data_IF_170683307211
#
_entry.id   IF_170683307211
#
_cell.length_a   1.000
_cell.length_b   1.000
_cell.length_c   1.000
_cell.angle_alpha   90.00
_cell.angle_beta   90.00
_cell.angle_gamma   90.00
#
_symmetry.space_group_name_H-M   'P 1'
#
loop_
_entity.id
_entity.type
_entity.pdbx_description
1 polymer ?
#
# COMPACT_ATOMS: atom_id res chain seq x y z
N UNK A 1 -33.39 26.36 -30.63
CA UNK A 1 -32.20 25.99 -30.24
C UNK A 1 -31.90 26.33 -28.30
N UNK A 2 -33.48 25.98 -27.80
CA UNK A 2 -33.13 26.45 -26.60
C UNK A 2 -33.55 25.23 -25.56
N UNK A 3 -34.24 24.14 -26.12
CA UNK A 3 -34.90 22.46 -25.59
C UNK A 3 -33.13 22.23 -25.25
N UNK A 4 -32.36 22.06 -26.33
CA UNK A 4 -30.95 21.24 -26.16
C UNK A 4 -30.46 21.16 -24.92
N UNK A 5 -29.88 22.99 -24.20
CA UNK A 5 -29.50 22.77 -22.85
C UNK A 5 -30.14 22.04 -22.06
N UNK A 6 -31.47 22.28 -21.84
CA UNK A 6 -32.56 21.55 -20.76
C UNK A 6 -32.37 20.44 -20.35
N UNK A 7 -32.22 18.89 -21.32
CA UNK A 7 -31.83 18.02 -21.80
C UNK A 7 -30.68 17.88 -21.04
N UNK A 8 -29.30 18.23 -21.62
CA UNK A 8 -27.84 18.31 -21.24
C UNK A 8 -27.83 18.35 -19.43
N UNK A 9 -29.09 19.32 -19.21
CA UNK A 9 -28.55 19.80 -17.12
C UNK A 9 -29.56 18.65 -16.99
N UNK A 10 -30.46 18.22 -16.93
CA UNK A 10 -31.15 16.66 -16.37
C UNK A 10 -30.51 15.31 -16.28
N UNK A 11 -29.84 15.60 -17.51
CA UNK A 11 -28.96 13.88 -17.19
C UNK A 11 -27.62 14.25 -16.32
N UNK A 12 -26.89 15.18 -16.50
CA UNK A 12 -26.04 15.41 -15.39
C UNK A 12 -26.24 14.98 -14.19
N UNK A 13 -27.15 15.29 -13.48
CA UNK A 13 -27.87 15.51 -12.28
C UNK A 13 -28.27 13.65 -11.88
N UNK A 14 -28.63 12.78 -12.55
CA UNK A 14 -28.45 11.62 -12.46
C UNK A 14 -27.45 10.92 -12.42
N UNK A 15 -26.57 10.96 -13.42
CA UNK A 15 -25.05 10.38 -13.09
C UNK A 15 -24.51 11.06 -11.86
N UNK A 16 -24.35 11.86 -11.25
CA UNK A 16 -24.31 12.50 -10.02
C UNK A 16 -24.56 11.27 -8.69
N UNK A 17 -26.07 11.61 -9.35
CA UNK A 17 -26.80 10.75 -8.27
C UNK A 17 -26.31 9.30 -7.91
N UNK A 18 -25.98 8.83 -9.53
CA UNK A 18 -25.92 7.10 -9.68
C UNK A 18 -24.45 7.02 -9.21
N UNK A 19 -23.29 7.77 -9.31
CA UNK A 19 -21.61 8.34 -8.57
C UNK A 19 -22.17 8.14 -7.21
N UNK A 20 -23.22 9.00 -6.54
CA UNK A 20 -23.10 9.03 -4.99
C UNK A 20 -23.89 7.89 -4.57
N UNK A 21 -24.97 6.92 -5.34
CA UNK A 21 -25.36 5.72 -4.50
C UNK A 21 -24.50 4.75 -4.64
N UNK A 22 -23.37 4.48 -5.52
CA UNK A 22 -22.42 3.85 -5.96
C UNK A 22 -21.25 4.14 -4.61
N UNK A 23 -21.83 5.06 -4.08
CA UNK A 23 -20.45 4.75 -3.17
C UNK A 23 -20.69 3.85 -1.58
N UNK A 24 -21.70 3.80 -1.77
CA UNK A 24 -22.03 3.05 -0.37
C UNK A 24 -21.51 1.77 0.35
N UNK A 25 -20.79 2.07 1.52
CA UNK A 25 -20.02 1.15 2.36
C UNK A 25 -20.83 0.09 2.62
N UNK A 26 -19.85 -1.67 2.66
CA UNK A 26 -20.37 -2.41 3.02
C UNK A 26 -20.81 -2.56 4.54
N UNK A 27 -21.67 -2.96 5.62
CA UNK A 27 -21.86 -2.90 6.59
C UNK A 27 -20.64 -3.45 7.40
N UNK A 28 -20.02 -2.93 8.94
CA UNK A 28 -19.16 -3.42 9.57
C UNK A 28 -19.68 -4.54 10.08
N UNK A 29 -18.52 -5.83 10.15
CA UNK A 29 -18.64 -7.11 10.42
C UNK A 29 -18.35 -6.91 12.19
N UNK A 30 -18.80 -7.83 12.84
CA UNK A 30 -19.13 -7.47 14.18
C UNK A 30 -17.79 -7.76 14.37
N UNK A 31 -16.92 -7.33 15.48
CA UNK A 31 -15.93 -7.26 16.45
C UNK A 31 -15.03 -8.33 17.01
N UNK A 32 -15.63 -9.26 17.11
CA UNK A 32 -15.35 -10.60 17.97
C UNK A 32 -14.48 -11.30 16.85
N UNK A 33 -14.41 -11.00 15.54
CA UNK A 33 -13.24 -11.50 15.29
C UNK A 33 -12.08 -10.46 14.57
N UNK A 34 -10.93 -10.13 14.67
CA UNK A 34 -9.90 -9.06 14.46
C UNK A 34 -9.39 -9.42 12.70
N UNK A 35 -9.46 -10.44 12.45
CA UNK A 35 -8.87 -10.85 11.25
C UNK A 35 -10.34 -10.80 10.15
N UNK A 36 -11.52 -10.75 10.27
CA UNK A 36 -12.34 -10.37 9.51
C UNK A 36 -12.71 -9.03 9.27
N UNK A 37 -12.22 -7.97 10.53
CA UNK A 37 -12.20 -6.74 10.94
C UNK A 37 -10.97 -5.84 10.10
N UNK A 38 -9.98 -6.78 10.24
CA UNK A 38 -8.53 -6.14 9.35
C UNK A 38 -8.86 -6.47 7.69
N UNK A 39 -9.28 -6.97 6.89
CA UNK A 39 -10.01 -7.80 6.01
C UNK A 39 -11.10 -6.65 5.48
N UNK A 40 -11.70 -6.51 6.42
CA UNK A 40 -12.88 -5.79 6.18
C UNK A 40 -12.29 -3.77 5.77
N UNK A 41 -11.22 -3.77 6.74
CA UNK A 41 -10.64 -2.24 6.65
C UNK A 41 -9.89 -2.16 5.33
N UNK A 42 -8.96 -3.07 4.70
CA UNK A 42 -8.76 -3.33 3.70
C UNK A 42 -9.19 -3.05 2.44
N UNK A 43 -10.44 -3.63 2.79
CA UNK A 43 -11.60 -4.00 1.40
C UNK A 43 -12.19 -2.54 1.15
N UNK A 44 -12.46 -2.13 2.16
CA UNK A 44 -13.00 -0.78 2.63
C UNK A 44 -12.08 0.71 1.94
N UNK A 45 -10.65 0.49 2.71
CA UNK A 45 -9.53 1.58 2.38
C UNK A 45 -9.68 2.33 1.11
N UNK A 46 -9.47 1.80 0.16
CA UNK A 46 -9.84 2.28 -1.30
C UNK A 46 -10.85 3.11 -1.55
N UNK A 47 -11.74 2.41 -1.47
CA UNK A 47 -13.29 3.78 -1.37
C UNK A 47 -13.34 4.36 -0.49
N UNK A 48 -13.19 4.25 1.04
CA UNK A 48 -13.12 5.53 1.80
C UNK A 48 -12.33 6.71 1.52
N UNK A 49 -11.25 6.27 0.81
CA UNK A 49 -10.01 7.14 -0.11
C UNK A 49 -10.74 8.06 -0.55
N UNK A 50 -11.26 7.68 -1.66
CA UNK A 50 -12.18 7.86 -3.01
C UNK A 50 -13.39 9.14 -2.17
N UNK A 51 -13.96 8.53 -1.50
CA UNK A 51 -15.11 9.20 -1.31
C UNK A 51 -14.33 10.37 -0.42
N UNK A 52 -12.91 10.65 0.41
CA UNK A 52 -12.85 11.46 1.31
C UNK A 52 -12.59 12.62 -0.05
N UNK A 53 -11.52 12.14 -0.85
CA UNK A 53 -10.99 12.86 -2.13
C UNK A 53 -11.89 13.69 -2.67
N UNK A 54 -13.25 13.05 -2.70
CA UNK A 54 -14.30 13.76 -3.41
C UNK A 54 -14.89 14.14 -2.91
N UNK A 55 -14.97 14.51 -1.38
CA UNK A 55 -15.81 15.50 -0.43
C UNK A 55 -15.15 16.36 0.00
N UNK A 56 -13.53 16.19 -0.37
CA UNK A 56 -12.50 17.06 -0.34
C UNK A 56 -13.16 18.17 -1.56
N UNK A 57 -12.83 17.56 -2.56
CA UNK A 57 -12.82 18.26 -4.07
C UNK A 57 -14.19 19.26 -4.30
N UNK A 58 -15.50 18.28 -4.14
CA UNK A 58 -16.48 19.44 -3.62
C UNK A 58 -16.71 20.06 -2.27
N UNK A 59 -16.03 20.28 -1.33
CA UNK A 59 -16.08 21.44 -0.56
C UNK A 59 -14.56 22.31 -0.77
N UNK A 60 -13.87 22.18 -1.37
CA UNK A 60 -12.81 23.59 -2.59
C UNK A 60 -14.32 23.69 -3.31
N UNK A 61 -14.50 22.84 -4.58
CA UNK A 61 -15.35 23.96 -5.56
C UNK A 61 -16.23 24.59 -5.01
N UNK A 62 -17.27 24.34 -3.40
CA UNK A 62 -18.09 24.83 -2.98
C UNK A 62 -17.27 26.21 -2.50
N UNK A 63 -16.47 26.28 -2.08
CA UNK A 63 -15.40 27.53 -1.60
C UNK A 63 -15.09 28.63 -3.24
N UNK A 64 -15.06 28.05 -3.72
CA UNK A 64 -14.76 28.56 -5.53
C UNK A 64 -15.79 29.38 -5.93
N UNK A 65 -17.07 28.66 -5.70
CA UNK A 65 -18.45 29.00 -6.05
C UNK A 65 -18.23 30.42 -5.40
N UNK A 66 -18.16 29.97 -3.81
CA UNK A 66 -18.56 31.16 -3.20
C UNK A 66 -17.83 32.44 -2.93
N UNK A 67 -16.47 32.63 -3.12
CA UNK A 67 -15.56 33.42 -3.41
C UNK A 67 -16.23 33.85 -5.12
N UNK A 68 -16.17 33.49 -5.82
CA UNK A 68 -16.71 33.96 -7.62
C UNK A 68 -18.03 34.48 -7.21
N UNK A 69 -19.22 34.05 -6.43
CA UNK A 69 -20.06 34.91 -6.06
C UNK A 69 -19.99 36.26 -5.58
N UNK A 70 -19.35 36.24 -4.09
CA UNK A 70 -18.53 37.49 -3.69
C UNK A 70 -17.98 38.55 -4.49
N UNK A 71 -17.15 38.14 -5.45
CA UNK A 71 -16.88 38.98 -6.65
C UNK A 71 -17.46 39.45 -7.57
N UNK A 72 -18.95 38.92 -7.94
CA UNK A 72 -19.36 39.56 -8.82
C UNK A 72 -20.45 40.02 -8.07
N UNK A 73 -21.17 39.90 -6.74
CA UNK A 73 -21.56 40.87 -5.90
C UNK A 73 -20.95 42.03 -5.86
N UNK A 74 -19.54 41.84 -5.49
CA UNK A 74 -19.06 43.68 -4.90
C UNK A 74 -19.15 43.81 -6.50
N UNK A 75 -19.19 43.25 -7.81
CA UNK A 75 -18.97 44.00 -9.34
C UNK A 75 -20.19 44.70 -9.55
N UNK A 76 -21.61 43.96 -9.03
CA UNK A 76 -22.87 44.17 -9.32
C UNK A 76 -22.96 45.88 -8.14
N UNK A 77 -22.60 45.91 -6.98
CA UNK A 77 -22.16 46.88 -6.00
C UNK A 77 -21.64 47.91 -6.95
N UNK A 78 -20.22 47.51 -7.82
CA UNK A 78 -19.79 48.98 -8.13
C UNK A 78 -20.69 49.62 -9.34
N UNK A 79 -21.11 48.89 -9.98
CA UNK A 79 -21.95 49.22 -11.50
C UNK A 79 -23.30 49.80 -10.68
N UNK A 80 -23.70 49.49 -10.18
CA UNK A 80 -25.19 49.73 -9.41
C UNK A 80 -24.75 51.66 -9.08
N UNK A 81 -23.66 51.84 -8.38
CA UNK A 81 -23.17 53.18 -7.91
C UNK A 81 -22.78 53.72 -9.24
N UNK A 82 -22.11 53.49 -9.84
CA UNK A 82 -21.82 54.01 -11.30
C UNK A 82 -22.85 54.41 -11.96
N UNK A 83 -23.88 53.45 -12.12
CA UNK A 83 -25.15 53.57 -12.63
C UNK A 83 -25.96 54.99 -11.72
N UNK A 84 -26.21 54.88 -10.07
CA UNK A 84 -27.08 56.26 -10.08
C UNK A 84 -25.76 57.43 -10.45
N UNK A 85 -24.75 57.26 -9.82
CA UNK A 85 -24.13 58.55 -10.21
C UNK A 85 -24.45 59.46 -12.08
N UNK A 86 -24.26 57.99 -12.78
CA UNK A 86 -24.83 58.36 -14.14
C UNK A 86 -26.61 59.30 -14.35
N UNK A 87 -27.36 58.58 -13.38
CA UNK A 87 -28.65 59.19 -13.44
C UNK A 87 -29.20 60.77 -12.77
N UNK A 88 -27.58 60.60 -11.45
CA UNK A 88 -27.61 61.88 -10.76
C UNK A 88 -26.77 63.18 -11.83
N UNK A 89 -26.07 62.72 -12.99
CA UNK A 89 -25.14 63.53 -14.15
C UNK A 89 -26.21 64.21 -15.21
N UNK A 90 -27.37 62.85 -15.31
CA UNK A 90 -28.07 63.04 -16.55
C UNK A 90 -29.12 64.34 -15.96
N UNK A 91 -29.95 64.07 -14.55
CA UNK A 91 -30.68 65.03 -13.72
C UNK A 91 -30.19 66.47 -13.76
N UNK A 92 -28.63 66.82 -13.66
CA UNK A 92 -27.84 67.73 -13.57
C UNK A 92 -28.00 68.06 -14.62
N UNK A 93 -27.77 68.04 -15.99
CA UNK A 93 -27.30 67.82 -17.02
C UNK A 93 -29.11 68.80 -17.91
N UNK A 94 -30.23 67.82 -17.33
CA UNK A 94 -31.30 68.32 -17.72
C UNK A 94 -31.90 69.77 -16.98
N UNK A 95 -31.74 69.86 -15.72
CA UNK A 95 -31.76 70.95 -14.92
C UNK A 95 -30.97 72.06 -15.44
N UNK A 96 -29.69 72.27 -15.82
CA UNK A 96 -28.81 73.03 -16.15
C UNK A 96 -29.47 73.09 -17.75
N UNK A 97 -29.67 72.50 -18.80
CA UNK A 97 -30.51 72.77 -20.10
C UNK A 97 -32.11 73.33 -20.06
N UNK A 98 -32.67 73.23 -18.73
CA UNK A 98 -33.97 73.71 -18.90
C UNK A 98 -33.65 74.93 -18.41
N UNK A 99 -32.49 75.37 -17.29
CA UNK A 99 -31.96 76.91 -16.89
C UNK A 99 -31.59 77.58 -17.94
N UNK A 100 -31.14 77.46 -18.77
CA UNK A 100 -30.03 77.91 -20.09
C UNK A 100 -31.29 78.48 -20.87
N UNK A 101 -32.32 76.99 -21.16
CA UNK A 101 -33.88 77.65 -21.95
C UNK A 101 -34.63 78.25 -21.22
N UNK A 102 -34.67 78.38 -20.25
CA UNK A 102 -35.46 79.70 -18.99
C UNK A 102 -34.65 81.21 -19.23
N UNK A 103 -33.33 81.18 -19.10
CA UNK A 103 -32.48 82.34 -19.14
C UNK A 103 -32.70 83.15 -20.55
N UNK A 104 -32.39 82.10 -21.42
CA UNK A 104 -32.32 82.55 -22.71
C UNK A 104 -33.90 83.13 -23.36
N UNK A 105 -35.23 82.34 -22.58
CA UNK A 105 -36.40 83.20 -22.89
C UNK A 105 -36.82 84.22 -22.24
N UNK A 106 -36.17 84.41 -20.70
CA UNK A 106 -36.58 85.75 -19.91
C UNK A 106 -35.62 86.58 -20.52
N UNK A 107 -34.40 86.76 -21.37
CA UNK A 107 -33.69 87.85 -22.17
C UNK A 107 -34.73 87.85 -23.32
N UNK A 108 -35.35 87.35 -23.86
CA UNK A 108 -36.10 87.44 -25.06
C UNK A 108 -37.23 87.87 -24.69
N UNK A 109 -38.04 87.72 -23.44
CA UNK A 109 -39.26 88.69 -22.87
C UNK A 109 -39.34 89.72 -22.29
N UNK A 110 -37.79 89.56 -21.62
CA UNK A 110 -37.71 90.92 -20.39
C UNK A 110 -37.47 92.22 -21.30
N UNK A 111 -37.70 92.46 -22.44
CA UNK A 111 -37.75 93.69 -23.56
C UNK A 111 -39.27 94.05 -23.61
N UNK A 112 -39.96 93.75 -22.42
CA UNK A 112 -41.63 94.16 -22.80
C UNK A 112 -42.24 94.48 -21.57
N UNK A 113 -41.70 94.82 -20.06
CA UNK A 113 -42.16 95.20 -19.05
C UNK A 113 -41.33 96.50 -18.26
N UNK A 114 -41.07 97.54 -18.26
CA UNK A 114 -41.32 98.59 -17.06
C UNK A 114 -41.71 100.07 -18.22
N UNK A 115 -43.04 100.27 -17.92
CA UNK A 115 -43.68 101.29 -18.10
C UNK A 115 -43.19 103.10 -18.07
N UNK A 116 -42.74 103.92 -18.16
CA UNK A 116 -43.09 105.37 -18.31
C UNK A 116 -42.67 105.91 -19.54
N UNK A 117 -44.35 106.12 -19.72
CA UNK A 117 -45.47 107.25 -20.62
C UNK A 117 -44.37 108.13 -21.38
N UNK A 118 -45.62 108.20 -22.34
CA UNK A 118 -45.75 108.98 -23.62
C UNK A 118 -45.70 110.34 -23.53
N UNK A 119 -44.95 111.07 -24.47
CA UNK A 119 -45.64 112.33 -25.96
C UNK A 119 -44.74 112.14 -26.53
N UNK A 120 -44.99 111.65 -27.99
CA UNK A 120 -45.27 112.37 -29.21
C UNK A 120 -44.51 113.71 -29.38
N UNK A 121 -43.52 113.72 -30.26
CA UNK A 121 -43.98 114.24 -31.77
C UNK A 121 -44.52 115.69 -31.92
N UNK A 122 -43.41 116.10 -32.64
CA UNK A 122 -43.70 116.96 -33.67
C UNK A 122 -41.94 118.40 -33.92
N UNK A 123 -41.33 117.89 -34.56
CA UNK A 123 -41.17 118.45 -35.97
C UNK A 123 -40.46 120.08 -36.13
N UNK A 124 -39.35 119.71 -36.43
CA UNK A 124 -39.28 121.44 -37.14
C UNK A 124 -39.55 122.59 -36.91
N UNK A 125 -39.32 124.06 -36.63
CA UNK A 125 -39.48 125.39 -37.08
C UNK A 125 -38.21 126.22 -37.57
N UNK A 126 -37.87 126.24 -38.53
CA UNK A 126 -36.74 127.58 -38.91
C UNK A 126 -38.02 128.24 -39.40
N UNK A 127 -37.38 129.66 -38.76
CA UNK A 127 -38.36 131.38 -38.85
C UNK A 127 -36.68 132.04 -39.80
N UNK A 128 -37.08 132.29 -40.62
CA UNK A 128 -36.17 133.47 -41.47
C UNK A 128 -37.12 134.59 -40.92
N UNK A 129 -36.46 135.85 -40.52
CA UNK A 129 -37.08 137.92 -40.56
C UNK A 129 -36.11 137.98 -41.19
N UNK A 130 -36.70 138.74 -42.49
CA UNK A 130 -36.07 139.98 -42.97
C UNK A 130 -37.39 140.78 -43.10
N UNK A 131 -36.73 142.22 -42.42
CA UNK A 131 -37.90 143.46 -42.54
C UNK A 131 -39.12 143.48 -41.47
N UNK A 132 -39.35 145.09 -40.96
CA UNK A 132 -38.38 146.00 -41.22
C UNK A 132 -39.28 146.95 -39.59
N UNK A 133 -39.11 147.56 -38.82
CA UNK A 133 -39.31 148.14 -37.80
C UNK A 133 -40.91 148.89 -37.31
N UNK A 134 -39.99 149.12 -35.91
CA UNK A 134 -40.78 150.34 -35.10
C UNK A 134 -42.02 150.20 -34.78
N UNK A 135 -42.41 150.37 -33.44
CA UNK A 135 -42.36 151.01 -32.22
C UNK A 135 -43.18 150.81 -31.22
N UNK A 136 -42.10 150.94 -29.91
CA UNK A 136 -42.35 151.23 -28.66
C UNK A 136 -43.51 150.72 -28.03
N UNK A 137 -43.86 149.65 -27.24
CA UNK A 137 -43.86 150.06 -25.76
C UNK A 137 -43.07 148.71 -24.78
N UNK A 138 -42.93 148.96 -23.65
CA UNK A 138 -42.02 148.02 -22.66
C UNK A 138 -43.20 147.29 -22.23
N UNK A 139 -43.00 145.93 -22.00
CA UNK A 139 -42.95 145.07 -20.62
C UNK A 139 -41.61 144.28 -20.43
N UNK A 140 -41.03 144.70 -20.09
CA UNK A 140 -39.89 143.97 -19.12
C UNK A 140 -40.49 142.47 -18.36
N UNK A 141 -40.29 141.52 -18.60
CA UNK A 141 -40.56 140.42 -17.54
C UNK A 141 -39.13 139.69 -18.26
N UNK A 142 -37.73 140.51 -18.17
CA UNK A 142 -36.84 139.73 -17.50
C UNK A 142 -36.89 139.15 -16.67
N UNK A 143 -36.61 137.15 -16.68
CA UNK A 143 -37.08 137.20 -15.60
C UNK A 143 -35.53 137.42 -15.13
N UNK A 144 -36.17 137.92 -13.44
CA UNK A 144 -34.98 138.67 -12.60
C UNK A 144 -34.10 137.73 -12.33
N UNK A 145 -32.90 138.13 -12.44
CA UNK A 145 -31.35 137.60 -12.10
C UNK A 145 -31.60 136.53 -10.70
N UNK A 146 -32.26 137.28 -10.16
CA UNK A 146 -32.94 135.83 -9.28
C UNK A 146 -33.75 134.96 -9.47
N UNK A 147 -34.76 134.85 -10.46
CA UNK A 147 -35.32 133.48 -10.98
C UNK A 147 -34.17 132.85 -11.85
N UNK A 148 -33.31 133.38 -12.63
CA UNK A 148 -32.48 132.76 -12.94
C UNK A 148 -31.42 131.83 -12.47
N UNK A 149 -31.10 132.54 -11.60
CA UNK A 149 -30.26 131.87 -10.29
C UNK A 149 -31.03 130.91 -9.07
N UNK A 150 -32.38 130.67 -8.95
CA UNK A 150 -32.75 130.06 -8.66
C UNK A 150 -33.50 128.50 -9.24
N UNK A 151 -33.33 128.46 -10.72
CA UNK A 151 -33.31 127.43 -11.46
C UNK A 151 -32.32 127.04 -12.07
N UNK A 152 -31.13 127.33 -12.13
CA UNK A 152 -29.94 126.90 -12.04
C UNK A 152 -29.29 126.31 -10.59
N UNK A 153 -29.82 126.76 -9.77
CA UNK A 153 -29.48 126.33 -8.35
C UNK A 153 -30.38 124.60 -8.36
N UNK A 154 -31.59 124.90 -8.60
CA UNK A 154 -32.76 123.43 -8.66
C UNK A 154 -32.10 122.65 -9.50
N UNK A 155 -31.78 122.83 -10.69
CA UNK A 155 -30.71 122.13 -11.74
C UNK A 155 -29.51 121.49 -11.11
N UNK A 156 -28.92 122.40 -10.19
CA UNK A 156 -27.56 121.86 -9.62
C UNK A 156 -28.27 121.30 -8.52
N UNK A 157 -28.96 121.19 -8.07
CA UNK A 157 -29.84 120.27 -6.65
C UNK A 157 -30.08 119.18 -7.15
N UNK A 158 -31.39 119.36 -8.28
CA UNK A 158 -31.08 117.59 -8.82
C UNK A 158 -29.99 116.73 -9.37
N UNK A 159 -29.24 117.04 -9.95
CA UNK A 159 -28.13 116.56 -10.27
C UNK A 159 -27.34 116.21 -8.61
N UNK A 160 -27.31 116.58 -8.00
CA UNK A 160 -26.37 116.57 -6.94
C UNK A 160 -27.21 115.18 -6.29
N UNK A 161 -28.31 115.11 -5.75
CA UNK A 161 -29.32 114.41 -6.00
C UNK A 161 -28.83 112.80 -6.70
N UNK A 162 -29.09 113.26 -8.06
CA UNK A 162 -29.26 112.27 -8.80
C UNK A 162 -27.20 111.57 -8.65
N UNK A 163 -26.45 112.54 -8.28
CA UNK A 163 -24.84 112.28 -8.21
C UNK A 163 -24.82 111.10 -6.77
N UNK A 164 -25.64 111.74 -5.83
CA UNK A 164 -25.80 111.21 -4.63
C UNK A 164 -26.31 109.58 -4.57
N UNK A 165 -27.10 109.67 -5.58
CA UNK A 165 -27.82 108.24 -5.40
C UNK A 165 -26.86 107.39 -6.33
N UNK A 166 -26.42 107.64 -7.28
CA UNK A 166 -25.38 106.66 -8.32
C UNK A 166 -23.97 106.40 -7.34
N UNK A 167 -23.55 107.16 -6.14
CA UNK A 167 -22.75 107.29 -5.39
C UNK A 167 -23.10 106.09 -4.58
N UNK A 168 -24.30 105.95 -3.86
CA UNK A 168 -25.26 105.31 -2.85
C UNK A 168 -25.17 103.60 -3.57
N UNK A 169 -25.40 103.78 -5.25
CA UNK A 169 -25.54 102.61 -5.73
C UNK A 169 -24.56 101.81 -6.03
N UNK A 170 -23.57 102.48 -6.53
CA UNK A 170 -21.85 102.14 -6.24
C UNK A 170 -21.58 101.11 -5.24
N UNK A 171 -21.57 101.92 -3.87
CA UNK A 171 -21.37 101.40 -2.57
C UNK A 171 -22.06 100.34 -2.49
N UNK A 172 -23.27 100.29 -2.82
CA UNK A 172 -24.06 98.63 -2.55
C UNK A 172 -23.35 97.66 -3.70
N UNK A 173 -23.37 97.86 -4.93
CA UNK A 173 -22.85 97.19 -5.83
C UNK A 173 -21.25 96.41 -5.28
N UNK A 174 -20.48 97.61 -4.17
CA UNK A 174 -19.06 97.27 -3.86
C UNK A 174 -18.94 96.19 -3.04
N UNK A 175 -20.33 96.73 -1.74
CA UNK A 175 -20.41 95.56 -0.49
C UNK A 175 -21.23 94.28 -0.98
N UNK A 176 -21.89 94.10 -2.28
CA UNK A 176 -21.92 93.08 -2.67
C UNK A 176 -20.82 92.11 -3.32
N UNK A 177 -20.17 92.85 -4.19
CA UNK A 177 -18.87 92.27 -4.88
C UNK A 177 -18.06 91.68 -3.69
N UNK A 178 -17.62 92.47 -2.69
CA UNK A 178 -16.86 91.97 -1.44
C UNK A 178 -17.36 90.38 -1.17
N UNK A 179 -19.14 90.30 -0.86
CA UNK A 179 -19.69 89.26 -0.38
C UNK A 179 -19.09 88.52 -1.13
N UNK A 180 -19.71 88.65 -2.85
CA UNK A 180 -19.43 87.55 -3.56
C UNK A 180 -17.86 87.02 -3.54
N UNK A 181 -16.68 87.87 -3.63
CA UNK A 181 -15.29 87.91 -3.23
C UNK A 181 -15.31 86.66 -2.10
N UNK A 182 -15.79 86.86 -0.80
CA UNK A 182 -15.26 86.33 -0.02
C UNK A 182 -16.16 84.83 0.51
N UNK A 183 -17.59 85.09 -0.43
CA UNK A 183 -18.01 83.57 -1.01
C UNK A 183 -17.30 82.79 -1.15
N UNK A 184 -16.68 82.87 -2.83
CA UNK A 184 -15.55 82.32 -3.66
C UNK A 184 -14.98 81.91 -2.90
N UNK A 185 -13.98 82.75 -2.09
CA UNK A 185 -12.53 82.32 -1.35
C UNK A 185 -13.00 81.19 -0.65
N UNK A 186 -14.36 81.47 0.22
CA UNK A 186 -14.36 80.45 1.57
C UNK A 186 -14.52 78.87 0.61
N UNK A 187 -15.50 79.00 -0.13
CA UNK A 187 -15.85 77.84 -1.11
C UNK A 187 -14.70 76.72 -1.88
N UNK A 188 -13.77 77.95 -2.18
CA UNK A 188 -12.27 77.51 -2.63
C UNK A 188 -11.24 76.51 -1.61
N UNK A 189 -11.02 77.33 -0.66
CA UNK A 189 -10.76 77.05 1.20
C UNK A 189 -11.38 75.93 1.28
N UNK A 190 -12.39 75.80 0.91
CA UNK A 190 -13.26 74.49 1.52
C UNK A 190 -12.61 73.14 0.97
N UNK A 191 -12.50 73.21 -0.54
CA UNK A 191 -12.42 72.13 -1.54
C UNK A 191 -10.84 72.39 -1.28
N UNK A 192 -10.26 73.18 -1.33
CA UNK A 192 -8.67 72.88 -1.41
C UNK A 192 -8.05 72.29 -0.17
N UNK A 193 -8.85 72.05 1.15
CA UNK A 193 -9.02 71.97 2.24
C UNK A 193 -9.41 70.09 2.32
N UNK A 194 -10.68 69.67 1.56
CA UNK A 194 -11.24 68.47 1.17
C UNK A 194 -10.00 67.79 0.47
N UNK A 195 -9.41 68.63 -0.75
CA UNK A 195 -8.84 68.19 -1.48
C UNK A 195 -7.14 67.35 -0.90
N UNK A 196 -6.87 67.99 -0.29
CA UNK A 196 -5.65 67.69 0.83
C UNK A 196 -5.92 66.36 1.59
N UNK A 197 -7.19 66.52 2.33
CA UNK A 197 -7.30 65.38 3.29
C UNK A 197 -7.63 63.63 2.18
N UNK A 198 -7.57 64.24 0.72
CA UNK A 198 -7.86 63.28 0.13
C UNK A 198 -6.86 62.85 -0.29
N UNK A 199 -5.49 63.58 -0.54
CA UNK A 199 -4.59 63.53 -1.20
C UNK A 199 -3.74 62.65 -0.18
N UNK A 200 -3.85 63.14 1.43
CA UNK A 200 -3.18 63.09 2.56
C UNK A 200 -3.48 61.32 2.71
N UNK A 201 -5.08 61.28 2.09
CA UNK A 201 -5.51 59.71 2.34
C UNK A 201 -4.74 58.56 1.67
N UNK A 202 -5.12 59.26 0.33
CA UNK A 202 -4.50 58.09 -0.90
C UNK A 202 -2.65 57.97 -0.54
N UNK A 203 -2.10 58.82 0.05
CA UNK A 203 -0.29 58.32 0.18
C UNK A 203 -0.47 57.63 1.29
N UNK A 204 -1.22 57.43 2.05
CA UNK A 204 -1.49 56.72 3.58
C UNK A 204 -1.65 55.23 2.85
N UNK A 205 -2.76 55.13 2.19
CA UNK A 205 -2.88 53.66 1.27
C UNK A 205 -1.89 53.13 0.73
N UNK A 206 -1.17 54.12 -0.26
CA UNK A 206 0.37 53.72 -1.11
C UNK A 206 1.02 53.13 -0.11
N UNK A 207 1.59 53.75 1.28
CA UNK A 207 2.75 53.48 2.01
C UNK A 207 1.87 52.45 2.37
N UNK A 208 0.82 51.87 2.80
CA UNK A 208 0.50 50.87 3.40
C UNK A 208 0.40 49.79 2.29
N UNK A 209 0.06 49.60 1.19
CA UNK A 209 0.20 48.96 0.34
C UNK A 209 1.98 48.66 0.08
N UNK A 210 2.26 49.17 -0.10
CA UNK A 210 4.45 49.38 -0.67
C UNK A 210 4.53 48.10 0.62
N UNK A 211 4.58 48.61 1.68
CA UNK A 211 5.01 47.80 2.98
C UNK A 211 4.40 46.70 2.89
N UNK A 212 2.73 46.19 2.39
CA UNK A 212 2.48 45.23 2.38
C UNK A 212 3.34 44.05 0.70
N UNK A 213 3.23 44.72 -0.01
CA UNK A 213 3.61 44.54 -1.25
C UNK A 213 5.14 43.95 -0.57
N UNK A 214 6.29 44.86 -0.50
CA UNK A 214 7.59 44.00 0.17
C UNK A 214 7.44 43.69 1.12
N UNK A 215 6.65 43.30 2.45
CA UNK A 215 6.38 42.06 2.84
C UNK A 215 6.13 40.19 2.33
N UNK A 216 5.50 40.56 1.50
CA UNK A 216 4.70 39.48 0.31
C UNK A 216 5.71 39.16 -0.42
N UNK A 217 6.84 40.14 -0.94
CA UNK A 217 7.92 39.91 -1.76
C UNK A 217 9.24 38.95 -1.03
N UNK A 218 9.38 39.40 0.20
CA UNK A 218 10.28 38.38 1.27
C UNK A 218 9.80 36.99 1.73
N UNK A 219 8.05 37.07 2.09
CA UNK A 219 7.87 35.76 2.00
C UNK A 219 7.86 34.53 0.83
N UNK A 220 7.79 35.47 -0.06
CA UNK A 220 7.99 34.67 -1.26
C UNK A 220 8.93 34.58 -1.31
N UNK A 221 10.10 34.42 -1.50
CA UNK A 221 11.50 34.54 -1.13
C UNK A 221 11.83 33.51 -0.28
N UNK A 222 11.36 33.32 0.77
CA UNK A 222 11.47 32.66 1.65
C UNK A 222 10.62 31.34 1.44
N UNK A 223 9.60 31.16 0.98
CA UNK A 223 8.93 30.16 0.43
C UNK A 223 9.60 29.71 -0.55
N UNK A 224 10.29 30.01 -1.64
CA UNK A 224 11.26 29.71 -2.94
C UNK A 224 12.45 29.04 -1.80
N UNK A 225 13.21 29.63 -1.03
CA UNK A 225 14.36 29.40 -0.74
C UNK A 225 13.99 27.79 -0.07
N UNK A 226 13.00 27.71 0.80
CA UNK A 226 12.41 26.52 1.25
C UNK A 226 12.42 25.14 0.70
N UNK A 227 11.58 25.67 -0.70
CA UNK A 227 10.84 24.69 -1.84
C UNK A 227 12.52 24.01 -2.51
N UNK A 228 13.51 25.10 -2.95
CA UNK A 228 14.63 24.87 -3.21
C UNK A 228 15.87 23.87 -2.57
N UNK A 229 15.50 23.85 -0.69
CA UNK A 229 16.03 23.36 0.01
C UNK A 229 15.47 21.59 0.30
N UNK A 230 14.12 21.66 -0.07
CA UNK A 230 12.96 20.99 0.00
C UNK A 230 13.39 19.96 -1.21
N UNK A 231 13.62 20.06 -1.96
CA UNK A 231 13.88 19.77 -3.21
C UNK A 231 15.38 18.56 -3.81
N UNK A 232 16.21 19.44 -2.57
CA UNK A 232 17.25 19.36 -2.54
C UNK A 232 17.66 17.97 -1.47
N UNK A 233 16.94 18.25 0.06
CA UNK A 233 16.89 16.83 0.57
C UNK A 233 15.91 15.53 0.66
N UNK A 234 15.13 15.99 -0.62
CA UNK A 234 14.20 14.77 -1.75
C UNK A 234 15.09 13.95 -2.48
N UNK A 235 16.11 14.41 -3.17
CA UNK A 235 16.56 13.97 -4.45
C UNK A 235 18.03 13.32 -3.58
N UNK A 236 18.68 13.64 -2.46
CA UNK A 236 19.28 13.04 -1.13
C UNK A 236 18.73 12.03 -1.13
N UNK A 237 17.86 11.70 -0.49
CA UNK A 237 16.56 10.83 -0.17
C UNK A 237 16.29 9.83 -1.04
N UNK A 238 15.89 10.05 -2.11
CA UNK A 238 16.00 8.92 -3.48
C UNK A 238 17.31 9.07 -3.89
N UNK A 239 18.38 9.28 -3.50
CA UNK A 239 19.44 8.76 -4.30
C UNK A 239 20.04 7.67 -2.84
N UNK A 240 19.46 7.73 -1.69
CA UNK A 240 19.68 6.69 -1.02
C UNK A 240 18.89 5.25 -0.87
N UNK A 241 17.53 5.53 -1.30
CA UNK A 241 16.71 4.65 -1.51
C UNK A 241 16.89 4.04 -2.83
N UNK A 242 17.53 4.75 -3.90
CA UNK A 242 17.74 4.11 -5.18
C UNK A 242 18.96 3.34 -4.89
N UNK A 243 19.34 3.66 -4.28
CA UNK A 243 21.37 2.65 -3.78
C UNK A 243 20.92 1.24 -3.01
N UNK A 244 19.59 1.55 -2.08
CA UNK A 244 19.41 0.40 -1.17
C UNK A 244 18.87 -0.56 -2.22
N UNK A 245 18.30 0.13 -2.93
CA UNK A 245 17.16 -1.19 -3.73
C UNK A 245 18.44 -1.60 -4.90
N UNK A 246 19.51 -0.84 -4.90
CA UNK A 246 20.01 -1.77 -6.21
C UNK A 246 21.06 -2.93 -5.24
N UNK A 247 21.07 -2.56 -4.06
CA UNK A 247 21.97 -3.37 -3.14
C UNK A 247 21.00 -4.61 -2.98
N UNK A 248 19.82 -4.36 -2.63
CA UNK A 248 18.60 -5.39 -2.01
C UNK A 248 18.65 -6.39 -3.74
N UNK A 249 18.40 -5.48 -4.79
CA UNK A 249 18.39 -6.66 -6.06
C UNK A 249 20.03 -7.22 -6.20
N UNK A 250 21.23 -6.59 -5.74
CA UNK A 250 22.46 -7.61 -5.82
C UNK A 250 22.62 -8.57 -5.04
N UNK A 251 21.81 -8.30 -3.48
CA UNK A 251 21.74 -9.45 -2.80
C UNK A 251 20.75 -10.77 -2.90
N UNK A 252 19.54 -9.90 -4.12
CA UNK A 252 18.32 -10.94 -4.63
C UNK A 252 19.18 -12.08 -5.30
N UNK A 253 19.79 -11.56 -5.99
CA UNK A 253 20.52 -11.82 -7.13
C UNK A 253 21.69 -13.27 -6.34
N UNK A 254 22.33 -12.50 -5.76
CA UNK A 254 23.01 -13.91 -5.11
C UNK A 254 22.34 -14.80 -4.35
N UNK A 255 21.15 -14.80 -3.74
CA UNK A 255 20.42 -15.60 -3.46
C UNK A 255 20.18 -16.37 -4.06
N UNK A 256 19.37 -16.15 -5.06
CA UNK A 256 19.02 -16.96 -6.33
C UNK A 256 19.95 -18.03 -7.20
N UNK A 257 21.25 -17.51 -7.03
CA UNK A 257 22.07 -18.29 -7.74
C UNK A 257 22.81 -19.42 -6.67
N UNK A 258 22.77 -18.72 -5.53
CA UNK A 258 22.95 -19.89 -4.29
C UNK A 258 22.04 -21.10 -4.30
N UNK A 259 20.79 -20.66 -4.37
CA UNK A 259 19.46 -21.56 -4.42
C UNK A 259 19.37 -22.36 -5.36
N UNK A 260 20.23 -21.90 -6.72
CA UNK A 260 19.67 -22.94 -7.83
C UNK A 260 20.62 -23.94 -7.63
N UNK A 261 22.26 -23.44 -7.18
CA UNK A 261 23.30 -24.33 -6.72
C UNK A 261 22.74 -25.87 -5.46
N UNK A 262 22.19 -24.76 -4.77
CA UNK A 262 21.58 -26.28 -3.74
C UNK A 262 20.17 -26.98 -4.14
N UNK A 263 19.65 -26.31 -5.24
CA UNK A 263 18.87 -27.19 -5.60
C UNK A 263 19.52 -28.35 -6.80
N UNK A 264 20.47 -27.80 -7.08
CA UNK A 264 21.07 -29.23 -8.19
C UNK A 264 21.70 -30.15 -7.42
N UNK A 265 22.65 -29.95 -6.29
CA UNK A 265 22.98 -30.12 -5.18
C UNK A 265 21.77 -31.50 -4.62
N UNK A 266 20.83 -31.04 -4.15
CA UNK A 266 19.36 -31.79 -4.06
C UNK A 266 19.34 -32.77 -5.21
N UNK A 267 18.81 -32.54 -6.45
CA UNK A 267 18.87 -33.09 -7.36
C UNK A 267 20.06 -34.59 -7.33
N UNK A 268 21.39 -34.20 -7.29
CA UNK A 268 22.22 -34.92 -7.43
C UNK A 268 22.66 -36.41 -6.04
N UNK A 269 21.47 -35.81 -4.86
CA UNK A 269 22.05 -36.72 -3.69
C UNK A 269 20.35 -37.26 -4.34
N UNK A 270 19.45 -36.95 -4.28
CA UNK A 270 18.73 -37.48 -5.18
C UNK A 270 18.71 -38.89 -5.68
N UNK A 271 19.42 -38.51 -6.69
CA UNK A 271 19.96 -39.66 -7.44
C UNK A 271 21.18 -40.64 -6.63
N UNK A 272 21.53 -40.09 -6.47
CA UNK A 272 22.80 -41.03 -5.37
C UNK A 272 21.59 -42.08 -4.42
N UNK A 273 20.66 -41.73 -3.99
CA UNK A 273 19.74 -42.29 -3.04
C UNK A 273 18.92 -43.19 -3.70
N UNK A 274 18.43 -42.98 -4.80
CA UNK A 274 17.89 -43.67 -5.80
C UNK A 274 19.02 -44.54 -6.18
N UNK A 275 19.92 -44.62 -6.76
CA UNK A 275 20.82 -45.45 -6.77
C UNK A 275 21.44 -46.68 -5.93
N UNK A 276 21.84 -45.85 -4.88
CA UNK A 276 22.21 -46.67 -3.27
C UNK A 276 20.54 -47.69 -3.01
N UNK A 277 19.34 -47.44 -3.18
CA UNK A 277 18.30 -47.75 -3.19
C UNK A 277 18.31 -48.76 -3.92
N UNK A 278 18.63 -49.11 -4.97
CA UNK A 278 18.30 -50.03 -6.16
C UNK A 278 19.65 -51.03 -6.12
N UNK A 279 20.78 -50.62 -5.83
CA UNK A 279 21.86 -51.69 -5.42
C UNK A 279 21.45 -52.29 -3.87
N UNK A 280 20.77 -51.45 -2.90
CA UNK A 280 20.30 -52.25 -2.02
C UNK A 280 19.13 -53.30 -2.35
N UNK A 281 18.54 -53.17 -3.20
CA UNK A 281 17.48 -54.17 -3.48
C UNK A 281 18.08 -55.02 -4.19
N UNK A 282 18.91 -54.99 -5.16
CA UNK A 282 19.76 -55.98 -6.05
C UNK A 282 20.49 -56.95 -4.95
N UNK A 283 20.96 -56.42 -3.91
CA UNK A 283 21.45 -57.08 -2.55
C UNK A 283 21.01 -57.67 -1.94
N UNK A 284 19.80 -57.35 -1.66
CA UNK A 284 18.63 -57.89 -0.96
C UNK A 284 18.27 -59.56 -1.50
N UNK A 285 17.80 -59.18 -3.21
CA UNK A 285 17.46 -60.16 -4.02
C UNK A 285 18.64 -61.23 -3.64
N UNK A 286 19.96 -60.74 -3.92
CA UNK A 286 20.87 -61.75 -3.99
C UNK A 286 21.32 -62.94 -2.85
N UNK A 287 21.13 -61.86 -1.68
CA UNK A 287 21.53 -62.59 -0.21
C UNK A 287 20.52 -62.87 -0.01
N UNK A 288 18.64 -63.53 -0.61
CA UNK A 288 17.89 -64.15 -0.28
C UNK A 288 18.03 -65.62 -1.24
N UNK A 289 18.44 -65.25 -2.75
CA UNK A 289 18.89 -66.37 -3.40
C UNK A 289 19.67 -67.24 -2.80
N UNK A 290 20.92 -66.74 -2.24
CA UNK A 290 21.42 -67.11 -1.55
C UNK A 290 21.45 -68.13 0.16
N UNK A 291 20.53 -67.67 0.60
CA UNK A 291 19.46 -68.09 1.82
C UNK A 291 18.92 -69.33 1.58
N UNK A 292 18.07 -68.91 0.06
CA UNK A 292 17.26 -70.66 -0.68
C UNK A 292 18.20 -71.75 -0.65
N UNK A 293 19.51 -71.22 -1.24
CA UNK A 293 20.84 -72.21 -1.74
C UNK A 293 20.73 -72.72 -0.52
N UNK A 294 20.74 -72.44 0.17
CA UNK A 294 22.34 -72.89 1.72
C UNK A 294 21.15 -73.82 2.60
N UNK A 295 19.39 -73.14 2.30
CA UNK A 295 18.53 -73.95 2.98
C UNK A 295 18.45 -75.54 2.04
N UNK A 296 18.35 -75.26 0.80
CA UNK A 296 18.46 -76.50 -0.22
C UNK A 296 19.73 -77.32 -0.10
N UNK A 297 21.01 -77.19 0.21
CA UNK A 297 21.74 -77.84 0.36
C UNK A 297 21.79 -78.37 1.66
N UNK A 298 21.27 -77.76 2.99
CA UNK A 298 21.19 -78.32 4.00
C UNK A 298 20.04 -79.47 4.52
N UNK A 299 19.01 -79.27 3.05
CA UNK A 299 18.03 -80.32 3.29
C UNK A 299 18.99 -81.49 2.51
N UNK A 300 19.52 -81.09 1.55
CA UNK A 300 20.47 -81.96 0.99
C UNK A 300 21.57 -83.16 1.70
N UNK A 301 21.87 -82.23 2.26
CA UNK A 301 22.71 -82.76 3.40
C UNK A 301 22.24 -83.93 4.65
N UNK A 302 21.36 -83.32 5.01
CA UNK A 302 19.94 -84.10 6.38
C UNK A 302 19.60 -85.19 5.69
N UNK A 303 19.59 -85.55 4.32
CA UNK A 303 18.78 -86.24 3.22
C UNK A 303 19.98 -87.35 3.26
N UNK A 304 20.95 -86.93 3.03
CA UNK A 304 22.17 -88.01 3.04
C UNK A 304 22.66 -88.34 4.07
N UNK A 305 22.85 -87.48 5.10
CA UNK A 305 22.87 -88.28 6.45
C UNK A 305 22.25 -89.36 7.27
N UNK A 306 21.24 -88.69 6.98
CA UNK A 306 19.62 -89.75 7.71
C UNK A 306 19.88 -90.99 6.35
N UNK A 307 20.29 -91.24 5.26
CA UNK A 307 20.82 -91.81 4.36
C UNK A 307 21.98 -92.65 4.48
N UNK A 308 23.42 -91.99 5.24
CA UNK A 308 24.07 -92.98 5.51
C UNK A 308 24.12 -93.19 7.17
N UNK A 309 23.44 -92.63 7.85
CA UNK A 309 22.95 -93.78 9.38
C UNK A 309 22.01 -94.61 9.35
N UNK A 310 20.76 -94.85 7.79
CA UNK A 310 20.49 -96.25 7.48
C UNK A 310 21.54 -97.02 7.15
N UNK A 311 22.34 -96.63 6.19
CA UNK A 311 23.20 -97.76 6.43
C UNK A 311 24.37 -98.29 7.20
N UNK A 312 24.66 -97.33 7.87
CA UNK A 312 25.23 -98.01 9.37
C UNK A 312 24.74 -98.40 10.06
N UNK A 313 23.36 -98.31 10.43
CA UNK A 313 22.27 -99.44 10.66
C UNK A 313 21.86 -100.70 10.09
N UNK A 314 22.39 -100.70 8.75
CA UNK A 314 22.10 -102.07 8.18
C UNK A 314 23.40 -102.79 8.39
N UNK A 315 24.46 -101.84 8.08
CA UNK A 315 25.90 -103.05 8.58
C UNK A 315 26.15 -103.61 9.92
N UNK A 316 25.46 -102.59 11.03
CA UNK A 316 25.62 -102.81 12.75
C UNK A 316 24.61 -104.17 12.33
N UNK A 317 23.55 -104.42 11.97
CA UNK A 317 22.27 -105.29 11.81
C UNK A 317 23.36 -106.56 11.10
N UNK A 318 23.62 -106.58 10.13
CA UNK A 318 24.50 -107.57 9.39
C UNK A 318 25.36 -107.93 9.90
N UNK A 319 26.90 -107.35 10.80
CA UNK A 319 27.46 -107.72 11.69
C UNK A 319 26.79 -108.63 12.58
N UNK A 320 26.04 -107.89 13.68
CA UNK A 320 25.36 -108.36 14.63
C UNK A 320 24.92 -109.57 13.95
N UNK A 321 23.86 -110.43 12.76
CA UNK A 321 23.95 -111.32 11.97
C UNK A 321 24.65 -112.24 12.08
N UNK A 322 25.67 -112.07 11.01
CA UNK A 322 26.77 -112.30 11.28
C UNK A 322 27.59 -113.15 12.50
N UNK A 323 27.94 -112.09 13.36
CA UNK A 323 28.13 -112.87 14.28
C UNK A 323 27.36 -114.00 15.38
N UNK A 324 26.05 -113.60 14.99
CA UNK A 324 24.87 -114.66 15.69
C UNK A 324 25.12 -115.77 14.84
N UNK A 325 25.31 -116.08 13.87
CA UNK A 325 25.46 -117.00 12.96
C UNK A 325 26.68 -117.94 13.23
N UNK A 326 27.69 -116.84 13.08
CA UNK A 326 29.11 -117.56 13.99
C UNK A 326 28.85 -118.54 15.21
N UNK A 327 28.33 -117.38 16.51
CA UNK A 327 27.98 -117.99 17.47
C UNK A 327 26.97 -119.08 17.59
N UNK A 328 25.79 -119.27 16.71
CA UNK A 328 25.12 -120.70 16.45
C UNK A 328 25.69 -121.99 15.89
N UNK A 329 26.88 -121.41 14.87
CA UNK A 329 27.51 -122.53 14.30
C UNK A 329 28.32 -123.23 15.37
N UNK A 330 29.21 -122.34 15.89
CA UNK A 330 29.96 -122.94 17.56
C UNK A 330 29.32 -123.61 18.23
N UNK A 331 28.14 -123.18 18.67
CA UNK A 331 26.97 -123.87 19.67
C UNK A 331 26.44 -124.90 19.27
N UNK A 332 26.07 -125.23 18.12
CA UNK A 332 25.56 -126.46 17.28
C UNK A 332 27.05 -127.37 16.92
N UNK A 333 28.44 -126.73 16.97
CA UNK A 333 29.49 -127.57 16.80
C UNK A 333 29.96 -127.99 18.35
N UNK A 334 29.97 -127.38 18.95
CA UNK A 334 30.29 -127.80 20.83
C UNK A 334 29.30 -128.95 21.15
N UNK A 335 27.81 -129.02 20.66
CA UNK A 335 27.05 -129.61 20.95
C UNK A 335 27.22 -130.79 20.39
N UNK A 336 27.77 -130.97 18.90
CA UNK A 336 28.15 -132.37 18.86
C UNK A 336 29.14 -132.80 19.35
N UNK A 337 30.29 -132.26 19.56
CA UNK A 337 31.67 -132.24 20.17
C UNK A 337 30.96 -133.47 21.41
N UNK A 338 29.97 -132.55 22.25
CA UNK A 338 29.42 -132.89 23.90
C UNK A 338 28.89 -133.94 23.63
N UNK A 339 28.26 -134.25 22.47
CA UNK A 339 26.98 -136.11 22.04
C UNK A 339 28.04 -136.65 21.91
N UNK A 340 29.57 -136.27 20.77
CA UNK A 340 30.13 -137.05 20.43
C UNK A 340 30.95 -137.93 21.26
N UNK A 341 31.43 -136.77 22.64
CA UNK A 341 32.72 -137.33 24.24
C UNK A 341 31.68 -138.27 24.84
N UNK A 342 29.98 -137.45 25.12
CA UNK A 342 29.34 -138.23 25.86
C UNK A 342 29.05 -139.99 25.23
N UNK A 343 29.03 -139.83 23.88
CA UNK A 343 28.55 -141.07 23.19
C UNK A 343 30.11 -141.85 23.12
N UNK A 344 31.13 -141.15 23.25
CA UNK A 344 32.43 -141.72 23.26
C UNK A 344 32.92 -142.60 24.99
N UNK A 345 32.69 -141.65 25.93
CA UNK A 345 31.88 -142.16 27.41
C UNK A 345 31.29 -143.03 27.58
N UNK A 346 30.24 -143.07 26.68
CA UNK A 346 29.34 -144.26 26.85
C UNK A 346 29.71 -145.30 26.20
N UNK A 347 30.33 -145.30 25.61
CA UNK A 347 31.41 -146.44 24.04
C UNK A 347 32.31 -146.71 25.35
N UNK A 348 33.11 -146.12 25.80
CA UNK A 348 34.10 -146.09 26.73
C UNK A 348 33.50 -147.18 28.50
N UNK A 349 32.49 -146.92 28.28
CA UNK A 349 31.86 -147.44 29.83
C UNK A 349 31.38 -148.83 29.92
N UNK A 350 31.09 -149.18 28.67
CA UNK A 350 30.40 -150.63 27.68
C UNK A 350 32.00 -151.09 27.51
N UNK A 351 33.04 -150.46 26.82
CA UNK A 351 33.82 -150.93 26.77
C UNK A 351 34.77 -151.83 28.08
N UNK A 352 34.46 -151.08 29.47
CA UNK A 352 35.03 -151.34 30.67
C UNK A 352 33.98 -152.52 31.05
N UNK A 353 32.69 -152.41 30.92
CA UNK A 353 32.16 -152.81 31.39
C UNK A 353 31.92 -154.69 30.72
N UNK A 354 32.25 -154.68 29.40
CA UNK A 354 33.35 -155.62 28.16
C UNK A 354 34.11 -156.42 28.51
N UNK A 355 34.98 -155.39 28.90
CA UNK A 355 36.54 -156.09 29.31
C UNK A 355 36.59 -156.84 31.21
N UNK A 356 35.56 -155.99 31.87
CA UNK A 356 35.14 -156.91 33.15
C UNK A 356 34.31 -158.09 33.09
N UNK A 357 33.50 -158.45 32.08
CA UNK A 357 32.91 -159.46 31.55
C UNK A 357 33.50 -160.61 30.88
N UNK A 358 34.56 -160.79 30.51
CA UNK A 358 35.48 -161.68 29.44
C UNK A 358 36.79 -161.94 29.68
N UNK A 359 37.24 -161.51 31.58
CA UNK A 359 38.55 -162.02 31.64
C UNK A 359 38.99 -162.04 33.28
N UNK A 360 38.68 -163.46 33.46
CA UNK A 360 39.88 -163.61 34.88
C UNK A 360 40.79 -164.30 34.45
N UNK A 361 42.13 -164.63 35.26
CA UNK A 361 42.58 -163.65 35.75
C UNK A 361 44.13 -163.70 35.86
N UNK A 362 44.71 -162.65 34.88
CA UNK A 362 46.28 -162.32 34.54
C UNK A 362 46.19 -160.83 34.21
N UNK A 363 47.29 -160.37 34.10
CA UNK A 363 48.19 -158.97 34.33
C UNK A 363 47.06 -157.62 34.30
N UNK A 364 46.56 -157.36 35.04
CA UNK A 364 46.12 -156.13 36.08
C UNK A 364 46.62 -155.88 37.50
N UNK A 365 48.07 -155.41 37.82
CA UNK A 365 48.94 -155.05 38.55
C UNK A 365 49.83 -154.14 38.32
N UNK A 366 50.48 -153.68 37.53
CA UNK A 366 51.55 -152.85 37.22
C UNK A 366 51.40 -151.82 36.34
N UNK A 367 50.36 -151.70 35.62
CA UNK A 367 49.89 -150.24 34.88
C UNK A 367 49.29 -149.07 36.00
N UNK A 368 50.29 -149.08 36.91
CA UNK A 368 49.61 -147.68 38.13
C UNK A 368 50.34 -146.98 38.15
N UNK A 369 51.72 -147.06 37.33
CA UNK A 369 52.92 -146.23 38.08
C UNK A 369 53.28 -145.07 36.45
N UNK A 370 52.27 -145.82 35.32
CA UNK A 370 52.42 -144.58 34.13
C UNK A 370 51.34 -143.14 34.25
N UNK A 371 50.20 -143.66 34.33
CA UNK A 371 49.38 -142.66 34.38
C UNK A 371 49.27 -141.28 35.24
N UNK A 372 49.89 -141.63 36.42
CA UNK A 372 50.21 -140.41 37.31
C UNK A 372 51.23 -138.97 37.36
N UNK A 373 51.73 -139.93 35.90
CA UNK A 373 53.10 -139.26 35.25
C UNK A 373 52.87 -138.32 34.20
N UNK A 374 51.85 -138.46 33.42
CA UNK A 374 50.93 -137.82 32.55
C UNK A 374 49.89 -136.74 33.29
N UNK A 375 49.11 -137.38 34.42
CA UNK A 375 48.58 -136.04 34.79
C UNK A 375 49.22 -135.21 35.91
N UNK A 376 50.18 -135.21 36.17
CA UNK A 376 51.12 -134.07 36.68
C UNK A 376 51.73 -132.85 35.77
N UNK A 377 51.51 -132.95 34.74
CA UNK A 377 52.21 -131.98 33.25
C UNK A 377 51.49 -131.24 33.13
N UNK A 378 49.63 -131.74 33.08
CA UNK A 378 48.97 -130.54 32.66
C UNK A 378 47.65 -130.09 33.33
N UNK A 379 47.74 -130.11 34.73
CA UNK A 379 46.99 -129.40 35.55
C UNK A 379 48.06 -128.51 36.45
N UNK A 380 49.01 -127.80 35.89
CA UNK A 380 48.97 -126.43 36.17
C UNK A 380 48.40 -125.48 35.08
N UNK A 381 47.50 -125.26 34.96
CA UNK A 381 46.37 -123.84 34.38
C UNK A 381 46.63 -123.33 35.76
N UNK A 382 46.05 -122.22 35.19
CA UNK A 382 45.17 -120.98 35.28
C UNK A 382 45.09 -120.50 36.64
N UNK A 383 46.47 -119.58 36.66
CA UNK A 383 45.21 -117.93 36.93
C UNK A 383 45.76 -116.80 36.39
N UNK A 384 45.38 -116.18 35.50
CA UNK A 384 45.45 -114.69 35.04
C UNK A 384 44.95 -114.49 33.40
N UNK A 385 43.47 -115.20 33.55
CA UNK A 385 42.90 -114.45 32.33
C UNK A 385 41.13 -113.60 33.09
N UNK A 386 42.09 -112.27 33.28
CA UNK A 386 40.62 -111.30 33.67
C UNK A 386 40.91 -110.32 33.50
N UNK A 387 41.14 -109.08 32.74
CA UNK A 387 39.87 -108.55 32.55
C UNK A 387 39.76 -107.05 31.58
N UNK A 388 38.59 -106.90 31.01
CA UNK A 388 38.35 -105.63 30.44
C UNK A 388 38.60 -105.35 28.98
N UNK A 389 38.32 -105.43 27.64
CA UNK A 389 36.99 -104.27 27.68
C UNK A 389 37.35 -103.39 28.30
N UNK A 390 37.94 -102.12 27.44
CA UNK A 390 37.61 -100.57 27.25
C UNK A 390 38.11 -100.01 25.73
N UNK A 391 37.49 -98.71 24.79
CA UNK A 391 37.34 -97.85 25.15
C UNK A 391 38.65 -97.33 23.89
N UNK A 392 38.48 -96.82 22.75
CA UNK A 392 37.98 -95.48 22.34
C UNK A 392 39.09 -95.10 21.88
N UNK A 393 39.08 -93.99 21.08
CA UNK A 393 39.88 -92.41 20.84
C UNK A 393 41.57 -92.69 20.33
N UNK A 394 41.93 -93.06 19.14
CA UNK A 394 41.88 -90.96 18.72
C UNK A 394 41.79 -91.21 16.90
N UNK A 395 41.09 -91.48 16.06
CA UNK A 395 41.22 -90.52 15.06
C UNK A 395 40.62 -88.81 15.63
N UNK A 396 41.27 -87.47 15.52
CA UNK A 396 40.61 -86.76 15.80
C UNK A 396 41.90 -85.78 14.95
N UNK A 397 41.47 -85.93 13.50
CA UNK A 397 42.30 -84.75 12.56
C UNK A 397 41.05 -84.46 12.02
N UNK A 398 40.17 -82.69 11.75
CA UNK A 398 39.55 -82.31 11.13
C UNK A 398 38.43 -81.85 12.49
N UNK A 399 38.24 -81.31 13.32
CA UNK A 399 37.73 -79.25 13.38
C UNK A 399 38.15 -78.15 13.74
#
# INVERSE_FOLDING_TARGET
MADVSAEQDANGWHEVEQTLTALELPPVPPTSDPQRLLGYVLHILPRYTEMEMLATHLRLYASTLEQDMEQVKSHVRLLTREAAGEREKKLFLERYAAQVVKERNDLLHFRGSSRKKATAGASHFVWHNCCKKNTSHAMDLAPSILAFRGEKLQEATKQIEILQEEVRNQELLRKELDFLLKKTQREHDSKVAADRRHIQQLEKQILQRSALYSSLERKLYEVESVIAQHDKTKEEELSIVSNRIREAQAFNAQLEEENAALHEQVKGLSFDHDRLTELLEETTESKNLFAEQIDELTEKYQSLESEAEALRSEIDMLQSKDINDIRSQYAARIDRLQKDNAAREQNLRQEIDRVRQEGSPDIFLQAERVVWKAFLSQVTMHNGVTESLTMIDSLKAME
#
